data_IF_706274304142
#
_entry.id   IF_706274304142
#
_cell.length_a   1.000
_cell.length_b   1.000
_cell.length_c   1.000
_cell.angle_alpha   90.00
_cell.angle_beta   90.00
_cell.angle_gamma   90.00
#
_symmetry.space_group_name_H-M   'P 1'
#
loop_
_entity.id
_entity.type
_entity.pdbx_description
1 polymer ?
#
# COMPACT_ATOMS: atom_id res chain seq x y z
N UNK A 1 -37.40 22.94 -4.25
CA UNK A 1 -36.90 22.23 -5.04
C UNK A 1 -35.28 22.48 -5.61
N UNK A 2 -34.19 22.05 -4.14
CA UNK A 2 -33.04 22.80 -4.60
C UNK A 2 -32.51 21.31 -5.61
N UNK A 3 -32.09 21.18 -6.96
CA UNK A 3 -31.08 20.57 -7.36
C UNK A 3 -29.87 20.67 -6.42
N UNK A 4 -29.82 19.18 -5.94
CA UNK A 4 -28.56 18.67 -5.81
C UNK A 4 -27.72 18.60 -6.40
N UNK A 5 -26.85 18.99 -7.27
CA UNK A 5 -26.11 18.64 -8.41
C UNK A 5 -25.19 17.72 -7.58
N UNK A 6 -24.86 17.00 -7.55
CA UNK A 6 -23.60 16.05 -7.04
C UNK A 6 -22.59 16.70 -7.91
N UNK A 7 -21.75 17.22 -7.25
CA UNK A 7 -20.10 17.52 -7.77
C UNK A 7 -19.64 16.65 -7.93
N UNK A 8 -19.07 15.80 -8.84
CA UNK A 8 -18.20 14.64 -8.63
C UNK A 8 -16.90 15.05 -9.36
N UNK A 9 -15.61 14.54 -8.84
CA UNK A 9 -14.69 15.15 -8.53
C UNK A 9 -13.88 13.95 -9.55
N UNK A 10 -13.59 13.87 -10.64
CA UNK A 10 -13.01 12.92 -11.48
C UNK A 10 -11.21 13.26 -10.98
N UNK A 11 -10.50 11.99 -10.31
CA UNK A 11 -9.26 11.84 -9.77
C UNK A 11 -8.11 11.52 -10.97
N UNK A 12 -7.53 12.31 -11.90
CA UNK A 12 -6.68 11.51 -13.00
C UNK A 12 -5.76 10.50 -12.58
N UNK A 13 -5.62 9.67 -13.10
CA UNK A 13 -4.87 8.56 -13.00
C UNK A 13 -4.80 7.53 -11.91
N UNK A 14 -6.54 7.38 -11.79
CA UNK A 14 -6.50 7.01 -10.26
C UNK A 14 -5.74 5.57 -9.90
N UNK A 15 -5.38 4.64 -10.83
CA UNK A 15 -5.07 3.39 -10.29
C UNK A 15 -3.55 3.71 -9.99
N UNK A 16 -3.03 4.50 -10.67
CA UNK A 16 -1.79 5.00 -10.56
C UNK A 16 -1.67 5.77 -9.29
N UNK A 17 -2.17 6.34 -8.96
CA UNK A 17 -2.68 7.11 -7.46
C UNK A 17 -2.64 5.75 -6.21
N UNK A 18 -3.54 5.04 -6.95
CA UNK A 18 -3.22 4.06 -5.22
C UNK A 18 -2.58 3.49 -5.83
N UNK A 19 -1.60 2.94 -6.45
CA UNK A 19 -0.37 2.19 -6.46
C UNK A 19 0.90 3.01 -5.63
N UNK A 20 1.03 4.27 -6.06
CA UNK A 20 2.12 5.60 -4.99
C UNK A 20 1.41 5.68 -4.07
N UNK A 21 0.27 5.30 -3.23
CA UNK A 21 -0.11 5.30 -1.86
C UNK A 21 0.27 3.87 -1.46
N UNK A 22 0.12 2.95 -2.04
CA UNK A 22 0.18 1.29 -1.55
C UNK A 22 1.52 1.13 -1.23
N UNK A 23 2.65 2.03 -2.40
CA UNK A 23 3.82 1.93 -2.36
C UNK A 23 4.73 2.81 -1.32
N UNK A 24 4.39 3.95 -1.02
CA UNK A 24 4.28 4.95 -0.15
C UNK A 24 3.95 4.44 1.20
N UNK A 25 3.07 3.87 1.07
CA UNK A 25 3.01 3.14 2.81
C UNK A 25 3.77 2.47 2.80
N UNK A 26 4.24 1.56 1.98
CA UNK A 26 4.95 -0.19 2.36
C UNK A 26 6.39 0.53 2.47
N UNK A 27 6.77 1.59 2.24
CA UNK A 27 7.98 2.14 3.07
C UNK A 27 8.05 2.92 4.27
N UNK A 28 6.95 3.16 4.79
CA UNK A 28 6.85 3.93 6.10
C UNK A 28 6.79 2.22 7.18
N UNK A 29 7.71 2.75 8.21
CA UNK A 29 8.48 1.75 9.06
C UNK A 29 6.96 1.57 10.06
N UNK A 30 5.70 2.50 10.38
CA UNK A 30 4.77 1.71 11.07
C UNK A 30 4.01 0.90 10.53
N UNK A 31 3.57 -0.49 11.74
CA UNK A 31 2.97 -1.88 10.96
C UNK A 31 1.50 -1.33 10.63
N UNK A 32 1.11 -2.44 9.68
CA UNK A 32 0.32 -1.98 8.95
C UNK A 32 -0.81 -2.89 9.81
N UNK A 33 -2.29 -2.14 9.32
CA UNK A 33 -3.72 -2.69 10.20
C UNK A 33 -4.44 -3.51 9.05
N UNK A 34 -4.85 -3.95 9.94
CA UNK A 34 -5.82 -5.24 9.03
C UNK A 34 -6.66 -4.67 7.57
N UNK A 35 -7.37 -3.42 8.03
CA UNK A 35 -7.84 -2.56 6.85
C UNK A 35 -6.70 -1.81 5.63
N UNK A 36 -5.53 -2.29 6.08
CA UNK A 36 -4.47 -1.51 5.22
C UNK A 36 -3.62 -2.63 4.64
N UNK A 37 -3.93 -4.14 4.76
CA UNK A 37 -3.74 -5.21 4.04
C UNK A 37 -4.23 -5.66 3.42
N UNK A 38 -6.15 -5.33 3.61
CA UNK A 38 -7.31 -5.31 3.01
C UNK A 38 -6.95 -4.39 1.56
N UNK A 39 -6.13 -3.48 1.73
CA UNK A 39 -6.76 -2.85 0.73
C UNK A 39 -5.56 -2.72 -0.21
N UNK A 40 -4.21 -2.91 0.18
CA UNK A 40 -3.08 -3.57 -0.34
C UNK A 40 -3.43 -4.26 -1.32
N UNK A 41 -4.28 -5.77 -0.63
CA UNK A 41 -5.03 -6.56 -1.80
C UNK A 41 -6.00 -6.61 -2.77
N UNK A 42 -6.91 -5.27 -2.50
CA UNK A 42 -7.62 -5.03 -3.39
C UNK A 42 -6.98 -4.16 -4.32
N UNK A 43 -6.18 -3.45 -4.42
CA UNK A 43 -5.45 -2.59 -5.24
C UNK A 43 -4.77 -3.59 -6.20
N UNK A 44 -4.05 -4.63 -5.73
CA UNK A 44 -3.45 -5.73 -6.21
C UNK A 44 -4.34 -7.02 -7.16
N UNK A 45 -5.43 -6.62 -6.65
CA UNK A 45 -7.26 -7.31 -7.77
C UNK A 45 -6.73 -8.61 -6.92
N UNK A 46 -6.40 -9.34 -5.87
CA UNK A 46 -5.96 -10.20 -5.86
C UNK A 46 -7.45 -10.90 -4.68
N UNK A 47 -7.72 -12.09 -4.97
CA UNK A 47 -8.72 -12.41 -4.05
C UNK A 47 -7.61 -13.41 -2.86
N UNK A 48 -8.11 -13.60 -1.96
CA UNK A 48 -7.52 -14.13 -0.21
C UNK A 48 -6.91 -15.58 -0.75
N UNK A 49 -6.97 -16.18 -1.47
CA UNK A 49 -6.23 -17.32 -1.96
C UNK A 49 -5.12 -16.74 -2.70
N UNK A 50 -5.23 -15.60 -4.02
CA UNK A 50 -3.47 -15.67 -4.58
C UNK A 50 -2.75 -14.80 -3.31
N UNK A 51 -3.72 -14.21 -2.52
CA UNK A 51 -2.72 -13.53 -1.77
C UNK A 51 -2.21 -13.99 -0.35
N UNK A 52 -2.69 -15.44 -0.27
CA UNK A 52 -2.13 -15.67 0.78
C UNK A 52 -0.81 -16.85 -0.25
N UNK A 53 -1.08 -17.70 -1.28
CA UNK A 53 -0.02 -17.95 -2.43
C UNK A 53 0.63 -17.27 -2.42
N UNK A 54 0.85 -15.76 -2.84
CA UNK A 54 1.71 -14.78 -2.84
C UNK A 54 2.59 -14.34 -1.90
N UNK A 55 1.90 -14.79 -0.30
CA UNK A 55 2.65 -14.68 0.49
C UNK A 55 3.64 -15.31 1.14
N UNK A 56 3.91 -16.98 0.95
CA UNK A 56 4.35 -17.94 1.01
C UNK A 56 3.18 -19.40 0.72
N UNK A 57 4.23 -19.94 0.33
CA UNK A 57 2.89 -21.93 -0.11
C UNK A 57 2.34 -22.26 0.93
N UNK A 58 2.85 -22.57 2.00
CA UNK A 58 2.08 -22.78 3.23
C UNK A 58 1.33 -21.73 4.02
N UNK A 59 0.95 -20.24 3.53
CA UNK A 59 -0.10 -19.44 4.06
C UNK A 59 -1.42 -19.63 3.75
N UNK A 60 -1.93 -20.07 5.06
CA UNK A 60 -3.27 -20.58 4.85
C UNK A 60 -4.17 -19.15 4.52
N UNK A 61 -5.28 -19.18 3.82
CA UNK A 61 -6.17 -18.25 3.58
C UNK A 61 -6.77 -17.91 5.00
N UNK A 62 -7.14 -18.51 5.71
CA UNK A 62 -7.74 -17.88 6.81
C UNK A 62 -7.07 -17.25 7.53
N UNK A 63 -5.37 -17.27 7.53
CA UNK A 63 -4.68 -16.66 7.88
C UNK A 63 -4.53 -15.12 7.81
N UNK A 64 -4.77 -15.17 6.28
CA UNK A 64 -4.82 -13.84 5.72
C UNK A 64 -6.25 -13.09 5.85
N UNK A 65 -7.11 -13.69 6.17
CA UNK A 65 -8.41 -13.41 6.61
C UNK A 65 -8.41 -12.63 8.36
N UNK A 66 -7.88 -13.45 9.16
CA UNK A 66 -7.48 -13.07 10.47
C UNK A 66 -6.56 -11.93 10.29
N UNK A 67 -5.36 -11.47 9.56
CA UNK A 67 -4.62 -10.69 9.40
C UNK A 67 -5.48 -9.06 8.95
N UNK A 68 -6.20 -9.67 7.82
CA UNK A 68 -7.17 -8.16 7.61
C UNK A 68 -8.54 -7.85 8.14
N UNK A 69 -8.63 -8.91 9.47
CA UNK A 69 -10.08 -8.43 10.45
C UNK A 69 -9.19 -7.88 11.68
N UNK A 70 -8.20 -7.59 11.50
CA UNK A 70 -7.21 -7.26 13.08
C UNK A 70 -7.44 -8.34 13.83
N UNK A 71 -7.87 -9.37 13.73
CA UNK A 71 -7.96 -10.76 14.52
C UNK A 71 -6.81 -11.21 15.22
N UNK A 72 -6.07 -11.26 14.06
CA UNK A 72 -4.63 -11.41 14.32
C UNK A 72 -3.75 -10.89 14.02
N UNK A 73 -2.69 -10.16 14.75
CA UNK A 73 -1.84 -9.46 14.25
C UNK A 73 -1.01 -10.17 13.18
N UNK A 74 -0.28 -9.31 11.76
CA UNK A 74 0.69 -9.84 11.29
C UNK A 74 1.77 -9.93 11.75
N UNK A 75 2.49 -11.23 11.56
CA UNK A 75 3.71 -11.17 12.15
C UNK A 75 5.11 -10.12 11.17
N UNK A 76 6.13 -9.51 12.05
CA UNK A 76 7.19 -8.56 11.27
C UNK A 76 7.36 -9.30 10.03
N UNK A 77 7.75 -10.91 9.75
CA UNK A 77 8.45 -11.24 8.65
C UNK A 77 7.36 -11.33 7.27
N UNK A 78 6.35 -11.89 7.99
CA UNK A 78 5.34 -11.51 6.77
C UNK A 78 4.83 -10.19 6.35
N UNK A 79 4.98 -8.88 7.29
CA UNK A 79 4.70 -7.65 7.18
C UNK A 79 5.65 -7.53 5.70
N UNK A 80 6.87 -8.09 6.17
CA UNK A 80 8.13 -7.53 5.04
C UNK A 80 7.94 -7.97 3.69
N UNK A 81 7.52 -9.23 3.96
CA UNK A 81 7.06 -10.40 2.23
C UNK A 81 5.82 -9.96 1.88
N UNK A 82 4.53 -9.08 2.32
CA UNK A 82 3.57 -8.89 1.91
C UNK A 82 3.77 -7.30 1.22
N UNK A 83 4.58 -6.55 1.80
CA UNK A 83 5.28 -4.96 1.54
C UNK A 83 6.28 -5.30 0.57
N UNK A 84 7.04 -6.32 0.08
CA UNK A 84 7.49 -6.63 -0.62
C UNK A 84 7.04 -6.98 -2.27
N UNK A 85 5.88 -7.58 -1.60
CA UNK A 85 5.02 -8.73 -2.73
C UNK A 85 4.31 -6.97 -3.49
N UNK A 86 3.79 -6.16 -2.88
CA UNK A 86 3.34 -4.89 -2.79
C UNK A 86 3.75 -3.88 -4.00
N UNK A 87 4.87 -3.83 -3.24
CA UNK A 87 5.92 -3.08 -4.16
C UNK A 87 7.04 -3.44 -5.57
N UNK A 88 7.17 -4.69 -5.56
CA UNK A 88 7.36 -5.00 -6.71
C UNK A 88 6.32 -5.70 -7.32
N UNK A 89 4.81 -5.59 -7.14
CA UNK A 89 3.98 -5.64 -8.48
C UNK A 89 3.24 -4.15 -8.89
N UNK A 90 3.67 -3.00 -7.96
CA UNK A 90 3.06 -1.79 -8.59
C UNK A 90 4.23 -0.96 -8.69
N UNK A 91 5.55 -0.87 -8.58
CA UNK A 91 6.50 0.00 -8.88
C UNK A 91 6.57 0.74 -10.16
N UNK A 92 6.06 -0.42 -11.40
CA UNK A 92 6.27 0.10 -12.73
C UNK A 92 5.07 0.71 -12.79
N UNK A 93 3.78 1.04 -12.38
CA UNK A 93 2.62 1.72 -11.82
C UNK A 93 2.94 3.66 -10.84
N UNK A 94 4.04 3.23 -10.23
CA UNK A 94 4.53 4.33 -9.32
C UNK A 94 5.49 5.06 -9.97
N UNK A 95 5.65 5.23 -11.08
CA UNK A 95 7.47 5.86 -11.43
C UNK A 95 8.03 6.95 -10.39
N UNK A 96 6.99 7.72 -9.80
CA UNK A 96 6.98 8.94 -9.01
C UNK A 96 7.65 8.53 -7.48
N UNK A 97 7.72 6.84 -6.97
CA UNK A 97 8.18 6.82 -5.98
C UNK A 97 9.30 5.78 -5.75
N UNK A 98 10.20 6.41 -5.50
CA UNK A 98 11.47 5.54 -5.71
C UNK A 98 11.48 4.50 -4.27
N UNK A 99 12.04 3.22 -5.14
CA UNK A 99 11.85 1.81 -4.57
C UNK A 99 12.48 1.50 -4.87
N UNK A 100 13.18 0.41 -4.33
CA UNK A 100 14.04 -0.66 -4.42
C UNK A 100 13.85 -1.99 -3.37
N UNK A 101 14.16 -2.98 -3.28
CA UNK A 101 13.58 -4.39 -2.22
C UNK A 101 14.84 -4.08 -0.74
N UNK A 102 15.73 -3.64 -0.94
CA UNK A 102 16.71 -3.01 0.09
C UNK A 102 15.87 -2.19 1.17
N UNK A 103 15.45 -1.42 0.87
CA UNK A 103 14.49 0.08 1.84
C UNK A 103 13.22 -1.26 2.45
N UNK A 104 12.58 -2.13 1.81
CA UNK A 104 11.95 -2.63 2.96
C UNK A 104 12.83 -3.68 3.21
N UNK A 105 13.84 -4.51 3.12
CA UNK A 105 14.96 -5.20 3.75
C UNK A 105 15.12 -4.31 5.05
N UNK A 106 15.76 -3.49 4.77
CA UNK A 106 16.23 -2.55 6.19
C UNK A 106 15.13 -2.00 7.20
N UNK A 107 14.41 -1.60 6.95
CA UNK A 107 13.04 -1.15 7.23
C UNK A 107 12.55 -2.15 8.66
N UNK A 108 12.78 -1.04 9.58
CA UNK A 108 12.50 -1.49 10.91
C UNK A 108 11.38 -0.90 11.35
N UNK A 109 10.52 -2.26 11.56
CA UNK A 109 9.04 -1.92 11.97
C UNK A 109 8.36 -1.07 12.80
N UNK A 110 7.94 -0.35 13.28
CA UNK A 110 7.28 0.16 14.60
C UNK A 110 6.24 -0.26 15.21
N UNK A 111 5.29 -0.46 15.77
CA UNK A 111 3.85 -0.76 16.16
C UNK A 111 3.53 0.77 17.63
N UNK A 112 2.95 1.69 16.75
CA UNK A 112 2.53 3.03 17.86
C UNK A 112 1.65 2.58 18.60
N UNK A 113 0.89 1.90 18.38
CA UNK A 113 -0.37 1.60 18.80
C UNK A 113 -0.59 0.78 19.89
N UNK A 114 0.92 0.02 20.00
CA UNK A 114 0.94 -0.55 21.51
C UNK A 114 1.12 0.48 22.61
N UNK A 115 2.02 1.39 21.82
CA UNK A 115 2.05 2.39 23.19
C UNK A 115 1.06 3.92 23.30
N UNK A 116 0.36 3.96 21.97
CA UNK A 116 -0.38 5.27 21.88
C UNK A 116 -1.50 4.27 21.26
N UNK A 117 -3.02 3.67 21.69
CA UNK A 117 -4.16 3.64 20.74
C UNK A 117 -4.72 3.93 19.85
N UNK A 118 -4.76 5.57 20.49
CA UNK A 118 -5.10 6.46 19.36
C UNK A 118 -3.92 7.36 18.24
N UNK A 119 -2.78 6.62 18.30
CA UNK A 119 -1.71 7.36 17.35
C UNK A 119 -3.04 6.97 16.50
N UNK A 120 -2.52 8.53 15.48
CA UNK A 120 -2.67 8.78 14.16
C UNK A 120 -1.44 8.66 13.45
N UNK A 121 -1.95 7.69 12.57
CA UNK A 121 -0.84 8.23 11.17
C UNK A 121 -0.70 9.44 10.26
N UNK A 122 0.52 9.63 9.90
CA UNK A 122 0.69 10.71 9.18
C UNK A 122 0.67 10.29 7.91
N UNK A 123 -0.40 11.21 7.46
CA UNK A 123 -0.94 11.40 5.84
C UNK A 123 0.42 11.17 4.91
N UNK A 124 -0.15 10.73 4.25
CA UNK A 124 0.62 10.39 2.70
C UNK A 124 0.48 11.27 2.12
N UNK A 125 0.93 12.55 1.47
CA UNK A 125 0.98 13.32 0.68
C UNK A 125 1.52 13.00 -0.66
N UNK A 126 1.05 12.75 -1.94
CA UNK A 126 1.56 12.66 -3.43
C UNK A 126 0.70 13.62 -4.08
N UNK A 127 1.47 14.02 -5.34
CA UNK A 127 1.71 14.86 -6.35
C UNK A 127 1.61 14.84 -7.22
N UNK A 128 0.51 14.94 -8.20
CA UNK A 128 1.02 14.95 -9.71
C UNK A 128 1.35 15.40 -10.12
N UNK A 129 2.99 15.29 -10.40
CA UNK A 129 4.26 15.75 -11.19
C UNK A 129 4.52 15.31 -12.40
N UNK A 130 5.14 16.35 -13.57
CA UNK A 130 6.05 15.97 -14.96
C UNK A 130 7.01 15.25 -13.71
N UNK A 131 7.65 14.20 -14.79
CA UNK A 131 8.64 13.66 -14.16
C UNK A 131 9.49 13.20 -15.51
N UNK A 132 10.56 13.77 -15.85
CA UNK A 132 11.48 13.16 -16.34
C UNK A 132 12.60 11.84 -16.13
N UNK A 133 12.36 10.87 -16.73
CA UNK A 133 12.91 9.64 -17.07
C UNK A 133 13.93 9.18 -18.29
N UNK A 134 14.62 8.79 -18.34
CA UNK A 134 15.01 8.51 -19.88
C UNK A 134 15.05 9.01 -21.05
N UNK A 135 15.37 10.80 -20.92
CA UNK A 135 14.93 11.60 -21.68
C UNK A 135 13.27 11.32 -22.45
N UNK A 136 12.31 11.17 -21.36
CA UNK A 136 10.95 11.31 -21.73
C UNK A 136 10.43 11.74 -20.41
N UNK A 137 9.00 12.59 -20.92
CA UNK A 137 8.78 13.62 -19.96
C UNK A 137 7.05 12.51 -19.83
N UNK A 138 6.98 12.53 -18.63
CA UNK A 138 5.33 11.81 -18.26
C UNK A 138 4.86 12.41 -17.04
N UNK A 139 3.37 12.67 -16.89
CA UNK A 139 3.14 12.67 -15.46
C UNK A 139 2.95 11.79 -14.76
N UNK A 140 3.47 11.53 -13.29
CA UNK A 140 3.36 10.91 -12.43
C UNK A 140 2.85 11.14 -10.74
N UNK A 141 2.43 10.27 -10.35
CA UNK A 141 2.13 10.60 -8.88
C UNK A 141 3.47 10.26 -7.97
N UNK A 142 3.54 11.56 -7.24
CA UNK A 142 4.91 11.33 -6.33
C UNK A 142 4.66 11.70 -5.19
N UNK A 143 5.61 11.00 -3.85
CA UNK A 143 5.09 11.40 -2.51
C UNK A 143 6.84 11.67 -2.01
#
# INVERSE_FOLDING_TARGET
>A
MSNDEEDTVELPKLQELMAAAAIARCLMPERLRGHEIKAMRKILRMTLAELADGMDSKTAVETVSRWESDAQPMGGYAEKVLRLLVCERLHEKAPGIAYDGAMISALKQIDPWRADPNYDLPAIEIELMLLKQNGHVEEAWAA
#
